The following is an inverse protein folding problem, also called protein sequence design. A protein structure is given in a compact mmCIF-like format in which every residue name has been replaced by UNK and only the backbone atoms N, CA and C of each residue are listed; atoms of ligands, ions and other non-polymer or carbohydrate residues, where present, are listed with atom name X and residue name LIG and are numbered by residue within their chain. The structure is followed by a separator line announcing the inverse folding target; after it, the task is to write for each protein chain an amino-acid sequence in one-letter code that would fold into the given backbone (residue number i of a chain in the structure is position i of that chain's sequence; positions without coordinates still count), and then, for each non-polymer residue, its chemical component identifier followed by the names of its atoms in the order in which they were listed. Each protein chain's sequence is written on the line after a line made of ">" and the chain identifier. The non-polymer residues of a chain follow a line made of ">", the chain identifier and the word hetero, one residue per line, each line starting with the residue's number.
data_IF_292659876532
#
_entry.id   IF_292659876532
#
_cell.length_a   1.000
_cell.length_b   1.000
_cell.length_c   1.000
_cell.angle_alpha   90.00
_cell.angle_beta   90.00
_cell.angle_gamma   90.00
#
_symmetry.space_group_name_H-M   'P 1'
#
loop_
_entity.id
_entity.type
_entity.pdbx_description
1 polymer ?
#
# COMPACT_ATOMS: atom_id res chain seq x y z
N UNK A 1 19.59 -9.49 1.66
CA UNK A 1 19.23 -10.99 1.68
C UNK A 1 17.96 -10.95 2.63
N UNK A 2 17.98 -10.44 3.70
CA UNK A 2 16.26 -10.49 4.58
C UNK A 2 14.76 -9.96 3.50
N UNK A 3 15.16 -8.88 3.39
CA UNK A 3 14.22 -8.52 2.00
C UNK A 3 13.68 -8.57 0.85
N UNK A 4 14.64 -10.03 0.23
CA UNK A 4 14.22 -10.69 -1.27
C UNK A 4 13.43 -11.67 -0.76
N UNK A 5 13.80 -12.74 0.98
CA UNK A 5 13.10 -13.84 1.38
C UNK A 5 11.76 -13.25 1.72
N UNK A 6 11.75 -12.44 2.32
CA UNK A 6 10.12 -11.64 2.69
C UNK A 6 9.57 -11.31 1.26
N UNK A 7 10.01 -11.16 0.49
CA UNK A 7 9.22 -10.46 -0.87
C UNK A 7 8.99 -11.67 -1.58
N UNK A 8 9.83 -13.01 -1.72
CA UNK A 8 9.51 -14.57 -1.88
C UNK A 8 8.43 -14.86 -1.23
N UNK A 9 8.11 -14.87 0.37
CA UNK A 9 7.03 -15.26 1.06
C UNK A 9 5.69 -14.75 0.89
N UNK A 10 5.70 -12.86 0.75
CA UNK A 10 4.83 -12.41 0.12
C UNK A 10 4.04 -12.66 -1.20
N UNK A 11 4.91 -12.59 -2.13
CA UNK A 11 4.38 -12.93 -3.43
C UNK A 11 4.01 -14.59 -3.77
N UNK A 12 4.00 -15.39 -3.15
CA UNK A 12 3.70 -16.67 -2.86
C UNK A 12 2.27 -16.60 -2.04
N UNK A 13 2.49 -15.79 -1.52
CA UNK A 13 0.55 -16.04 -0.81
C UNK A 13 -0.69 -15.42 -1.92
N UNK A 14 -1.44 -16.44 -1.44
CA UNK A 14 -2.40 -16.82 -2.43
C UNK A 14 -2.91 -15.71 -3.07
N UNK A 15 -3.07 -14.60 -3.67
CA UNK A 15 -4.62 -13.74 -4.01
C UNK A 15 -5.84 -14.45 -3.64
N UNK A 16 -6.43 -14.11 -2.66
CA UNK A 16 -7.65 -14.67 -2.21
C UNK A 16 -8.79 -13.94 -3.33
N UNK A 17 -8.78 -14.59 -4.32
CA UNK A 17 -10.04 -14.45 -5.78
C UNK A 17 -11.22 -14.25 -5.03
N UNK A 18 -11.71 -12.99 -5.27
CA UNK A 18 -13.26 -12.48 -5.07
C UNK A 18 -14.22 -13.03 -4.24
N UNK A 19 -14.04 -14.03 -3.46
CA UNK A 19 -15.51 -14.61 -3.13
C UNK A 19 -15.73 -14.43 -1.73
N UNK A 20 -15.34 -13.54 -0.62
CA UNK A 20 -15.65 -13.32 1.02
C UNK A 20 -14.25 -12.03 1.07
N UNK A 21 -14.45 -10.82 0.83
CA UNK A 21 -14.09 -9.38 1.33
C UNK A 21 -13.43 -9.71 2.55
N UNK A 22 -13.02 -10.62 3.50
CA UNK A 22 -12.51 -10.35 4.75
C UNK A 22 -11.34 -10.42 4.77
N UNK A 23 -11.12 -8.49 5.52
CA UNK A 23 -9.45 -8.58 5.82
C UNK A 23 -8.87 -9.13 5.90
N UNK A 24 -7.69 -9.83 5.61
CA UNK A 24 -6.25 -10.62 5.97
C UNK A 24 -5.46 -9.50 6.39
N UNK A 25 -5.73 -9.18 8.08
CA UNK A 25 -4.52 -8.16 8.31
C UNK A 25 -3.45 -8.54 8.44
N UNK A 26 -2.87 -9.94 8.58
CA UNK A 26 -1.77 -10.24 9.14
C UNK A 26 -0.73 -10.05 7.96
N UNK A 27 -1.39 -10.83 6.58
CA UNK A 27 -0.98 -10.54 5.50
C UNK A 27 -0.84 -9.25 5.02
N UNK A 28 -1.71 -8.59 5.24
CA UNK A 28 -1.45 -6.58 4.83
C UNK A 28 -0.81 -6.31 5.72
N UNK A 29 -0.24 -6.60 6.67
CA UNK A 29 1.10 -6.03 7.22
C UNK A 29 2.38 -6.57 6.95
N UNK A 30 2.50 -7.73 6.39
CA UNK A 30 3.60 -8.22 5.97
C UNK A 30 3.52 -7.07 4.48
N UNK A 31 3.21 -7.54 3.70
CA UNK A 31 3.09 -6.68 2.36
C UNK A 31 3.42 -5.41 2.46
N UNK A 32 2.77 -4.50 3.91
CA UNK A 32 2.65 -3.12 3.57
C UNK A 32 4.40 -2.86 4.02
N UNK A 33 4.64 -3.98 5.04
CA UNK A 33 6.41 -3.94 5.70
C UNK A 33 7.09 -3.44 4.15
N UNK A 34 6.92 -4.31 3.02
CA UNK A 34 7.79 -4.00 1.81
C UNK A 34 8.00 -2.70 1.31
N UNK A 35 6.78 -2.08 1.36
CA UNK A 35 6.62 -0.72 0.71
C UNK A 35 8.13 0.19 1.37
N UNK A 36 7.71 0.47 2.47
CA UNK A 36 8.55 1.39 3.02
C UNK A 36 10.46 1.11 2.48
N UNK A 37 11.19 -0.15 2.59
CA UNK A 37 11.77 -0.48 1.89
C UNK A 37 12.24 -0.40 0.61
N UNK A 38 11.17 -0.12 -0.53
CA UNK A 38 11.61 0.12 -1.56
C UNK A 38 11.37 1.71 -1.82
N UNK A 39 10.67 2.08 -1.26
CA UNK A 39 10.54 3.78 -1.09
C UNK A 39 11.83 4.71 -0.37
N UNK A 40 12.40 3.94 0.48
CA UNK A 40 13.57 4.17 1.34
C UNK A 40 15.23 4.07 0.50
N UNK A 41 15.13 2.64 -0.01
CA UNK A 41 16.49 2.03 -0.53
C UNK A 41 16.83 1.01 1.04
N UNK A 42 15.98 1.01 1.53
CA UNK A 42 17.14 0.50 3.19
C UNK A 42 16.58 -0.91 3.01
N UNK A 43 17.84 -1.66 2.47
CA UNK A 43 18.00 -3.10 2.18
C UNK A 43 17.71 -3.76 0.63
N UNK A 44 17.51 -2.56 0.08
CA UNK A 44 16.86 -3.25 -1.69
C UNK A 44 17.31 -1.64 -2.08
N UNK A 45 17.19 -1.60 -3.65
CA UNK A 45 17.84 -0.53 -4.51
C UNK A 45 16.13 0.10 -4.01
N UNK A 46 16.51 1.37 -4.06
CA UNK A 46 15.27 2.37 -4.21
C UNK A 46 14.56 2.06 -5.31
N UNK A 47 12.74 2.02 -5.05
CA UNK A 47 12.18 1.43 -6.53
C UNK A 47 10.68 2.40 -5.76
N UNK A 48 10.31 3.45 -6.20
CA UNK A 48 8.54 4.07 -5.92
C UNK A 48 7.49 3.25 -6.71
N UNK A 49 7.93 2.68 -7.65
CA UNK A 49 7.14 1.78 -8.64
C UNK A 49 6.83 0.60 -7.99
N UNK A 50 8.01 -0.34 -7.54
CA UNK A 50 7.65 -1.57 -6.74
C UNK A 50 6.65 -1.21 -5.28
N UNK A 51 7.46 0.17 -4.43
CA UNK A 51 6.87 0.07 -3.49
C UNK A 51 5.42 0.43 -3.94
N UNK A 52 4.54 1.23 -4.80
CA UNK A 52 3.29 1.26 -4.81
C UNK A 52 2.48 0.26 -5.19
N UNK A 53 3.32 -1.14 -5.92
CA UNK A 53 2.40 -2.67 -5.94
C UNK A 53 2.28 -3.00 -4.99
N UNK A 54 3.42 -2.54 -3.73
CA UNK A 54 3.23 -3.40 -2.37
C UNK A 54 2.30 -3.01 -1.27
N UNK A 55 2.08 -1.54 -2.16
CA UNK A 55 0.89 -0.99 -0.66
C UNK A 55 -0.27 -0.98 -1.33
N UNK A 56 -0.47 -1.38 -3.22
CA UNK A 56 -1.56 -1.63 -3.43
C UNK A 56 -2.14 -3.09 -2.90
N UNK A 57 -1.39 -4.25 -2.88
CA UNK A 57 -1.38 -5.29 -2.44
C UNK A 57 -2.05 -5.41 -0.68
N UNK A 58 -1.21 -4.59 -0.08
CA UNK A 58 -1.35 -4.47 1.29
C UNK A 58 -2.69 -4.21 1.16
N UNK A 59 -3.43 -2.80 0.41
CA UNK A 59 -4.33 -2.19 0.48
C UNK A 59 -5.45 -3.26 0.58
N UNK A 60 -5.32 -3.99 -0.88
CA UNK A 60 -6.22 -4.69 -1.72
C UNK A 60 -6.40 -5.79 -0.30
N UNK A 61 -5.79 -6.59 0.51
CA UNK A 61 -6.33 -7.22 1.53
C UNK A 61 -6.64 -6.58 3.42
N UNK A 62 -6.51 -5.39 2.83
CA UNK A 62 -7.45 -4.64 3.67
C UNK A 62 -6.44 -3.46 4.85
N UNK A 63 -5.52 -3.43 4.56
CA UNK A 63 -4.43 -2.69 5.37
C UNK A 63 -5.18 -1.31 4.65
N UNK A 64 -5.07 -0.44 6.24
CA UNK A 64 -5.90 1.70 5.92
C UNK A 64 -4.55 2.36 5.47
N UNK A 65 -3.75 1.82 6.40
CA UNK A 65 -2.20 2.67 5.87
C UNK A 65 -1.84 2.37 4.56
N UNK A 66 -1.52 1.19 4.34
CA UNK A 66 -0.86 0.65 2.82
C UNK A 66 -2.01 1.49 1.52
N UNK A 67 -3.36 1.73 2.07
CA UNK A 67 -4.14 2.74 1.17
C UNK A 67 -3.97 4.28 1.21
N UNK A 68 -3.59 4.52 2.42
CA UNK A 68 -3.24 5.94 2.79
C UNK A 68 -1.68 6.20 2.00
N UNK A 69 -0.46 5.92 2.10
CA UNK A 69 0.58 5.65 1.80
C UNK A 69 0.69 5.69 -0.04
N UNK A 70 -0.41 4.77 -0.75
CA UNK A 70 -0.43 4.72 -2.03
C UNK A 70 -1.38 5.99 -2.60
N UNK A 71 -2.83 6.29 -1.67
CA UNK A 71 -3.41 7.94 -2.16
C UNK A 71 -2.44 8.87 -2.05
N UNK A 72 -1.31 8.91 -1.17
CA UNK A 72 -0.15 9.91 -1.28
C UNK A 72 0.68 9.81 -2.20
N UNK A 73 1.36 8.62 -3.14
CA UNK A 73 2.13 8.16 -4.27
C UNK A 73 1.31 8.62 -5.50
N UNK A 74 0.14 8.57 -5.17
CA UNK A 74 -0.76 9.19 -6.39
C UNK A 74 -0.82 10.43 -6.49
N UNK A 75 -0.91 11.06 -5.32
CA UNK A 75 -0.89 12.80 -5.25
C UNK A 75 0.31 13.16 -5.65
N UNK A 76 1.14 12.83 -5.52
CA UNK A 76 2.70 13.20 -5.43
C UNK A 76 3.19 12.87 -7.12
N UNK A 77 2.59 11.83 -7.88
CA UNK A 77 3.50 11.44 -8.72
C UNK A 77 4.44 9.97 -8.40
N UNK A 78 4.46 9.68 -7.43
CA UNK A 78 5.71 8.85 -6.65
C UNK A 78 5.63 7.56 -7.14
N UNK A 79 6.45 6.50 -8.58
CA UNK A 79 6.48 5.63 -8.71
C UNK A 79 5.09 5.12 -9.11
N UNK A 80 4.43 5.97 -9.59
CA UNK A 80 3.12 6.26 -10.42
C UNK A 80 2.58 7.21 -10.67
N UNK A 81 2.30 7.33 -11.77
CA UNK A 81 1.27 8.39 -13.04
C UNK A 81 0.50 9.10 -11.84
N UNK A 82 0.82 10.61 -11.51
CA UNK A 82 -0.36 11.51 -10.58
C UNK A 82 -1.62 11.05 -11.14
N UNK A 83 -2.60 11.11 -10.30
CA UNK A 83 -4.05 11.23 -10.42
C UNK A 83 -4.72 11.27 -8.79
N UNK A 84 -5.15 12.34 -8.82
CA UNK A 84 -5.72 13.13 -7.45
C UNK A 84 -7.29 12.36 -7.69
N UNK A 85 -7.43 11.76 -8.69
CA UNK A 85 -9.32 10.98 -8.59
C UNK A 85 -9.02 9.58 -7.46
N UNK A 86 -7.48 8.87 -7.96
CA UNK A 86 -7.20 7.71 -7.24
C UNK A 86 -6.72 8.01 -5.94
N UNK A 87 -6.06 8.74 -5.62
CA UNK A 87 -5.71 9.36 -4.41
C UNK A 87 -6.45 9.56 -3.58
N UNK A 88 -7.43 10.34 -3.82
CA UNK A 88 -8.97 10.88 -3.14
C UNK A 88 -9.85 9.52 -3.01
N UNK A 89 -10.04 8.62 -3.94
CA UNK A 89 -10.52 7.34 -3.71
C UNK A 89 -9.90 6.42 -2.52
N UNK A 90 -8.40 6.23 -2.74
CA UNK A 90 -7.70 5.59 -1.64
C UNK A 90 -7.61 6.17 -0.70
N UNK A 91 -7.70 7.45 0.26
CA UNK A 91 -7.64 7.80 1.10
C UNK A 91 -9.00 7.75 1.87
N UNK A 92 -10.21 8.09 0.96
CA UNK A 92 -11.29 7.76 1.57
C UNK A 92 -11.49 6.24 2.06
N UNK A 93 -11.25 5.36 1.36
CA UNK A 93 -11.18 4.00 1.87
C UNK A 93 -10.03 3.90 2.98
N UNK A 94 -9.13 4.28 2.75
CA UNK A 94 -8.67 4.28 4.12
C UNK A 94 -9.36 4.87 5.44
N UNK A 95 -9.83 6.12 5.12
CA UNK A 95 -10.31 6.70 6.30
C UNK A 95 -11.17 5.80 6.47
N UNK A 96 -12.56 4.68 5.78
CA UNK A 96 -13.21 4.25 6.34
C UNK A 96 -12.99 2.95 6.83
N UNK A 97 -11.77 2.54 6.45
CA UNK A 97 -10.67 1.49 7.63
C UNK A 97 -10.28 2.02 8.58
N UNK A 98 -10.38 3.12 9.04
CA UNK A 98 -10.11 3.59 10.52
C UNK A 98 -8.55 4.48 10.46
N UNK A 99 -8.01 4.27 9.49
CA UNK A 99 -6.75 5.22 9.34
C UNK A 99 -7.31 7.08 9.64
N UNK A 100 -6.32 7.28 10.71
CA UNK A 100 -6.85 8.70 11.19
C UNK A 100 -6.43 9.69 10.28
N UNK A 101 -4.59 9.38 9.87
CA UNK A 101 -4.22 10.24 8.89
C UNK A 101 -4.99 10.56 7.10
N UNK A 102 -5.76 9.43 7.03
CA UNK A 102 -6.21 9.39 5.45
C UNK A 102 -7.17 10.54 5.87
N UNK A 103 -8.40 11.02 7.07
CA UNK A 103 -9.17 12.18 7.20
C UNK A 103 -8.45 13.31 6.86
N UNK A 104 -7.49 13.25 7.62
CA UNK A 104 -6.27 14.44 7.88
C UNK A 104 -6.04 15.20 6.31
N UNK A 105 -5.33 13.79 5.21
CA UNK A 105 -5.07 14.00 4.19
C UNK A 105 -5.79 14.29 2.96
N UNK A 106 -7.36 13.69 3.39
CA UNK A 106 -8.51 14.27 2.72
C UNK A 106 -8.76 15.59 2.53
N UNK A 107 -8.67 16.35 3.98
CA UNK A 107 -8.89 17.38 4.43
C UNK A 107 -8.06 18.64 3.88
N UNK A 108 -6.77 18.29 2.83
CA UNK A 108 -5.32 18.82 2.66
C UNK A 108 -5.51 18.63 1.04
N UNK A 109 -6.31 17.90 0.64
CA UNK A 109 -6.46 17.66 -0.79
C UNK A 109 -7.79 18.84 -1.14
#
# INVERSE_FOLDING_TARGET
>A
MAIQLLEQAASQSPIMSDKFPVPNVGVAEAEHSLGPHYETGVGVKMNYHKASQWYQRASDHGSSTAANSLGLMYEEGRGVSKDLVKSEQLLRLSAVRGDPNAMMNLALL
#
